data_IF_124435484470
#
_entry.id   IF_124435484470
#
_cell.length_a   1.000
_cell.length_b   1.000
_cell.length_c   1.000
_cell.angle_alpha   90.00
_cell.angle_beta   90.00
_cell.angle_gamma   90.00
#
_symmetry.space_group_name_H-M   'P 1'
#
loop_
_entity.id
_entity.type
_entity.pdbx_description
1 polymer ?
#
# COMPACT_ATOMS: atom_id res chain seq x y z
N UNK A 1 -24.53 5.85 -2.53
CA UNK A 1 -23.31 5.23 -2.35
C UNK A 1 -22.73 4.36 -3.48
N UNK A 2 -21.70 5.43 -4.25
CA UNK A 2 -21.32 4.70 -5.99
C UNK A 2 -20.46 3.65 -5.55
N UNK A 3 -20.50 2.65 -6.25
CA UNK A 3 -19.55 1.55 -6.23
C UNK A 3 -18.94 1.37 -7.50
N UNK A 4 -17.26 0.91 -7.47
CA UNK A 4 -16.49 0.57 -8.74
C UNK A 4 -16.09 -1.09 -8.25
N UNK A 5 -16.26 -1.71 -8.92
CA UNK A 5 -15.37 -2.73 -8.75
C UNK A 5 -14.17 -3.02 -9.38
N UNK A 6 -12.98 -3.74 -8.19
CA UNK A 6 -11.58 -3.77 -8.58
C UNK A 6 -11.76 -5.54 -9.18
N UNK A 7 -10.84 -5.76 -10.07
CA UNK A 7 -10.05 -6.69 -10.43
C UNK A 7 -8.50 -7.22 -9.82
N UNK A 8 -7.89 -8.51 -10.33
CA UNK A 8 -6.85 -8.05 -10.13
C UNK A 8 -5.75 -7.16 -10.37
N UNK A 9 -5.22 -6.93 -10.01
CA UNK A 9 -4.30 -5.42 -9.86
C UNK A 9 -2.74 -5.95 -9.90
N UNK A 10 -1.93 -6.62 -11.45
CA UNK A 10 -0.82 -6.98 -10.77
C UNK A 10 0.38 -5.31 -10.94
N UNK A 11 1.17 -5.65 -10.12
CA UNK A 11 2.35 -4.47 -10.38
C UNK A 11 3.09 -4.37 -12.01
N UNK A 12 2.51 -4.86 -13.04
CA UNK A 12 2.15 -3.51 -14.40
C UNK A 12 1.51 -2.19 -14.60
N UNK A 13 2.01 -2.66 -16.03
CA UNK A 13 1.27 -1.46 -17.16
C UNK A 13 -0.34 -0.95 -16.57
N UNK A 14 -0.17 -2.53 -16.59
CA UNK A 14 -1.77 -2.96 -17.05
C UNK A 14 -2.49 -2.97 -15.12
N UNK A 15 -2.32 -2.80 -14.22
CA UNK A 15 -2.26 -2.15 -12.77
C UNK A 15 -2.43 -1.16 -12.66
N UNK A 16 -1.64 -0.55 -13.03
CA UNK A 16 -0.85 1.19 -12.91
C UNK A 16 -2.14 1.95 -13.60
N UNK A 17 -2.47 1.36 -15.12
CA UNK A 17 -3.74 1.85 -15.67
C UNK A 17 -4.87 1.57 -14.76
N UNK A 18 -5.29 0.57 -14.50
CA UNK A 18 -6.32 0.60 -13.21
C UNK A 18 -6.79 1.16 -12.24
N UNK A 19 -5.42 1.73 -11.78
CA UNK A 19 -5.73 2.61 -10.49
C UNK A 19 -5.61 3.91 -11.37
N UNK A 20 -5.46 4.36 -12.18
CA UNK A 20 -6.10 5.57 -12.54
C UNK A 20 -7.07 5.41 -13.58
N UNK A 21 -7.92 4.63 -13.99
CA UNK A 21 -9.05 4.56 -13.95
C UNK A 21 -9.88 4.32 -12.80
N UNK A 22 -9.68 4.00 -11.99
CA UNK A 22 -10.13 3.94 -10.44
C UNK A 22 -10.03 5.34 -10.14
N UNK A 23 -8.85 6.66 -9.67
CA UNK A 23 -9.22 7.80 -9.43
C UNK A 23 -9.90 8.75 -10.77
N UNK A 24 -10.25 8.85 -11.72
CA UNK A 24 -10.38 8.89 -12.61
C UNK A 24 -11.78 9.23 -12.64
N UNK A 25 -12.78 7.65 -12.10
CA UNK A 25 -13.75 6.93 -11.65
C UNK A 25 -14.07 7.84 -10.69
N UNK A 26 -13.77 7.73 -9.45
CA UNK A 26 -13.62 8.43 -8.20
C UNK A 26 -13.92 9.94 -8.33
N UNK A 27 -13.35 10.56 -8.82
CA UNK A 27 -13.32 12.22 -9.29
C UNK A 27 -14.73 12.45 -10.36
N UNK A 28 -14.53 11.75 -11.47
CA UNK A 28 -16.44 11.80 -12.02
C UNK A 28 -17.41 12.18 -11.09
N UNK A 29 -17.24 10.74 -10.12
CA UNK A 29 -18.64 10.52 -9.28
C UNK A 29 -18.32 11.88 -7.93
N UNK A 30 -17.30 12.24 -7.67
CA UNK A 30 -17.41 13.96 -6.76
C UNK A 30 -18.04 14.68 -7.40
N UNK A 31 -17.13 15.19 -8.63
CA UNK A 31 -18.11 16.19 -9.42
C UNK A 31 -20.08 15.43 -9.33
N UNK A 32 -20.17 14.72 -9.73
CA UNK A 32 -21.77 13.89 -9.55
C UNK A 32 -22.16 14.28 -8.03
N UNK A 33 -21.22 14.92 -7.26
CA UNK A 33 -22.33 15.11 -5.66
C UNK A 33 -22.11 13.75 -4.63
N UNK A 34 -21.18 12.64 -5.21
CA UNK A 34 -21.05 11.44 -4.37
C UNK A 34 -20.02 11.68 -3.40
N UNK A 35 -20.39 11.33 -1.90
CA UNK A 35 -19.42 11.55 -1.19
C UNK A 35 -19.02 9.93 -0.32
N UNK A 36 -19.86 9.29 -0.68
CA UNK A 36 -19.60 7.50 -0.15
C UNK A 36 -19.26 6.85 -1.40
N UNK A 37 -18.45 5.56 -1.59
CA UNK A 37 -17.63 5.33 -2.01
C UNK A 37 -17.25 3.32 -1.81
N UNK A 38 -18.04 2.67 -2.17
CA UNK A 38 -17.69 1.26 -2.36
C UNK A 38 -16.82 0.52 -3.07
N UNK A 39 -15.90 0.31 -2.61
CA UNK A 39 -15.05 -0.37 -3.24
C UNK A 39 -15.08 -2.18 -2.99
N UNK A 40 -15.82 -2.69 -4.52
CA UNK A 40 -16.07 -3.86 -4.32
C UNK A 40 -14.76 -5.06 -4.69
N UNK A 41 -14.32 -5.77 -4.07
CA UNK A 41 -13.08 -6.32 -3.80
C UNK A 41 -13.19 -7.94 -4.49
N UNK A 42 -14.61 -7.96 -4.76
CA UNK A 42 -14.87 -9.49 -4.23
C UNK A 42 -14.46 -10.36 -5.97
N UNK A 43 -14.25 -9.53 -6.54
CA UNK A 43 -13.60 -10.04 -8.17
C UNK A 43 -11.99 -10.27 -8.21
N UNK A 44 -11.09 -9.49 -7.12
CA UNK A 44 -10.02 -9.94 -7.05
C UNK A 44 -10.10 -11.36 -6.31
N UNK A 45 -8.96 -12.05 -7.38
CA UNK A 45 -8.85 -13.76 -7.19
C UNK A 45 -7.36 -13.99 -6.87
N UNK A 46 -6.04 -12.32 -7.30
CA UNK A 46 -5.32 -12.45 -7.06
C UNK A 46 -4.90 -11.19 -6.48
N UNK A 47 -3.78 -10.58 -5.76
CA UNK A 47 -2.95 -9.34 -5.37
C UNK A 47 -1.89 -9.26 -5.15
N UNK A 48 -0.91 -8.26 -5.70
CA UNK A 48 0.81 -8.39 -5.18
C UNK A 48 0.80 -7.09 -4.48
N UNK A 49 1.37 -7.53 -3.32
CA UNK A 49 1.78 -6.86 -2.58
C UNK A 49 3.10 -5.29 -2.24
N UNK A 50 2.98 -5.27 -3.80
CA UNK A 50 3.62 -4.23 -4.24
C UNK A 50 3.02 -3.09 -4.60
N UNK A 51 1.48 -3.27 -4.78
CA UNK A 51 0.86 -2.17 -5.35
C UNK A 51 -0.02 -1.49 -4.57
N UNK A 52 0.16 -2.20 -3.37
CA UNK A 52 -0.56 -1.65 -2.30
C UNK A 52 -0.52 -0.21 -1.46
N UNK A 53 0.83 -0.17 -1.68
CA UNK A 53 1.12 1.71 -1.57
C UNK A 53 0.55 2.28 -2.87
N UNK A 54 0.52 2.51 -3.72
CA UNK A 54 -0.42 3.14 -4.79
C UNK A 54 -2.18 3.21 -4.36
N UNK A 55 -2.45 2.12 -4.31
CA UNK A 55 -3.47 1.62 -4.04
C UNK A 55 -4.23 2.03 -2.76
N UNK A 56 -3.17 2.12 -1.43
CA UNK A 56 -3.35 2.31 -0.27
C UNK A 56 -3.50 4.03 -0.15
N UNK A 57 -2.26 4.52 -0.91
CA UNK A 57 -1.90 6.01 -0.90
C UNK A 57 -3.55 6.90 -1.63
N UNK A 58 -4.11 6.00 -2.67
CA UNK A 58 -4.82 6.69 -3.44
C UNK A 58 -6.06 6.75 -2.77
N UNK A 59 -6.38 5.69 -1.85
CA UNK A 59 -7.74 6.08 -0.90
C UNK A 59 -7.53 6.88 0.02
N UNK A 60 -6.20 6.93 1.02
CA UNK A 60 -5.55 7.71 1.78
C UNK A 60 -5.78 9.23 1.61
N UNK A 61 -5.77 9.43 0.40
CA UNK A 61 -5.95 10.38 -0.37
C UNK A 61 -7.07 11.01 -0.29
N UNK A 62 -7.94 10.27 -1.03
CA UNK A 62 -9.54 10.53 -1.24
C UNK A 62 -10.43 10.31 0.26
N UNK A 63 -10.12 9.81 1.52
CA UNK A 63 -10.30 9.27 2.71
C UNK A 63 -10.40 11.12 3.52
N UNK A 64 -9.01 11.70 3.56
CA UNK A 64 -8.08 12.98 3.99
C UNK A 64 -9.15 13.90 3.15
N UNK A 65 -9.53 14.32 1.82
CA UNK A 65 -10.42 14.71 1.07
C UNK A 65 -11.94 14.46 2.12
N UNK A 66 -12.35 14.22 3.31
CA UNK A 66 -13.71 14.04 3.54
C UNK A 66 -14.40 13.00 2.63
N UNK A 67 -14.15 11.90 1.97
CA UNK A 67 -14.64 11.31 1.43
C UNK A 67 -14.75 9.45 2.37
N UNK A 68 -15.64 8.97 2.03
CA UNK A 68 -15.81 8.08 3.25
C UNK A 68 -15.83 6.92 1.94
N UNK A 69 -14.99 5.72 2.24
CA UNK A 69 -14.26 4.34 1.33
C UNK A 69 -14.70 3.12 2.61
N UNK A 70 -15.49 2.75 1.61
CA UNK A 70 -15.94 1.14 2.49
C UNK A 70 -15.25 -0.27 1.55
N UNK A 71 -15.35 -1.12 2.08
CA UNK A 71 -15.63 -2.75 0.93
C UNK A 71 -16.17 -3.58 2.16
N UNK A 72 -16.28 -4.49 1.38
CA UNK A 72 -16.76 -5.80 2.16
C UNK A 72 -16.05 -7.17 2.17
N UNK A 73 -15.36 -6.90 3.56
CA UNK A 73 -14.04 -7.72 3.98
C UNK A 73 -14.52 -9.15 3.66
N UNK A 74 -15.79 -9.58 3.99
CA UNK A 74 -16.45 -11.13 3.51
C UNK A 74 -16.35 -11.68 2.54
N UNK A 75 -16.45 -10.56 1.37
CA UNK A 75 -16.35 -10.87 -0.09
C UNK A 75 -15.04 -11.17 -0.36
N UNK A 76 -14.49 -10.35 0.15
CA UNK A 76 -12.93 -11.06 -0.86
C UNK A 76 -12.34 -12.42 -0.55
N UNK A 77 -11.89 -12.48 -1.64
CA UNK A 77 -11.26 -13.91 -1.34
C UNK A 77 -10.66 -14.58 -0.52
N UNK A 78 -10.64 -15.87 0.53
CA UNK A 78 -10.08 -15.76 1.32
C UNK A 78 -8.50 -15.53 1.16
N UNK A 79 -7.38 -16.58 0.07
CA UNK A 79 -6.52 -16.54 -0.03
C UNK A 79 -5.98 -14.39 0.07
N UNK A 80 -6.43 -14.07 -0.52
CA UNK A 80 -6.34 -12.50 -0.77
C UNK A 80 -6.49 -12.01 0.88
N UNK A 81 -7.50 -11.64 1.00
CA UNK A 81 -8.12 -11.46 2.23
C UNK A 81 -6.84 -12.03 3.56
N UNK A 82 -6.19 -13.18 3.57
CA UNK A 82 -5.68 -13.76 4.41
C UNK A 82 -4.07 -12.72 3.93
N UNK A 83 -3.46 -12.69 2.98
CA UNK A 83 -2.59 -11.67 2.52
C UNK A 83 -2.29 -10.44 2.98
N UNK A 84 -3.72 -9.63 2.28
CA UNK A 84 -3.81 -7.95 2.60
C UNK A 84 -4.32 -7.56 4.37
N UNK A 85 -4.60 -8.88 4.70
CA UNK A 85 -4.18 -9.21 6.79
C UNK A 85 -3.49 -8.73 7.36
N UNK A 86 -2.40 -9.89 6.38
CA UNK A 86 -1.02 -9.68 7.30
C UNK A 86 0.00 -8.47 6.55
N UNK A 87 -0.42 -8.57 5.57
CA UNK A 87 0.69 -7.21 5.30
C UNK A 87 -0.14 -6.07 5.89
N UNK A 88 -1.10 -6.19 6.55
CA UNK A 88 -2.13 -4.80 6.94
C UNK A 88 -2.77 -3.52 5.97
N UNK A 89 -2.90 -3.90 4.85
CA UNK A 89 -3.90 -3.25 4.14
C UNK A 89 -5.46 -3.26 4.54
N UNK A 90 -5.49 -4.01 4.59
CA UNK A 90 -7.09 -4.27 5.57
C UNK A 90 -7.22 -3.24 6.47
N UNK A 91 -6.41 -2.57 7.38
CA UNK A 91 -6.57 -1.60 8.29
C UNK A 91 -7.01 -0.15 7.90
N UNK A 92 -7.45 0.20 6.49
CA UNK A 92 -7.71 0.61 5.57
C UNK A 92 -8.88 0.73 6.00
N UNK A 93 -9.59 -0.52 6.23
CA UNK A 93 -11.18 -1.00 6.15
C UNK A 93 -11.67 -1.29 7.68
N UNK A 94 -10.45 -1.01 8.58
CA UNK A 94 -10.92 -1.03 10.31
C UNK A 94 -10.69 -2.74 10.37
N UNK A 95 -10.13 -3.02 9.45
CA UNK A 95 -9.69 -4.56 9.79
C UNK A 95 -8.02 -4.26 10.95
N UNK A 96 -7.88 -5.20 11.70
CA UNK A 96 -6.68 -5.34 12.93
C UNK A 96 -5.66 -5.93 11.76
N UNK A 97 -4.45 -5.92 11.82
CA UNK A 97 -3.49 -6.67 10.84
C UNK A 97 -3.23 -7.77 11.66
N UNK A 98 -3.16 -9.03 10.87
CA UNK A 98 -2.51 -10.30 11.48
C UNK A 98 -1.01 -10.60 11.54
N UNK A 99 -0.77 -11.63 12.39
CA UNK A 99 0.91 -11.86 12.13
C UNK A 99 0.98 -12.88 10.83
N UNK A 100 1.73 -12.34 10.12
CA UNK A 100 2.74 -12.79 9.28
C UNK A 100 3.99 -13.99 10.13
N UNK A 101 3.48 -15.24 9.72
CA UNK A 101 4.16 -16.26 10.75
C UNK A 101 5.67 -16.60 9.83
N UNK A 102 5.36 -16.65 8.42
CA UNK A 102 6.04 -16.69 7.39
C UNK A 102 6.63 -15.78 6.77
N UNK A 103 7.07 -14.48 6.68
CA UNK A 103 7.67 -13.64 6.78
C UNK A 103 7.51 -13.34 5.35
N UNK A 104 5.96 -13.32 4.59
CA UNK A 104 5.95 -13.00 3.14
C UNK A 104 5.46 -11.75 3.04
N UNK A 105 5.30 -11.13 3.42
CA UNK A 105 4.81 -9.42 3.14
C UNK A 105 5.56 -8.38 3.92
N UNK A 106 5.98 -7.60 3.15
CA UNK A 106 6.55 -6.14 4.17
C UNK A 106 5.17 -5.71 4.10
N UNK A 107 5.34 -5.09 5.36
CA UNK A 107 3.72 -4.08 5.66
C UNK A 107 3.08 -3.02 5.14
N UNK A 108 2.04 -2.79 4.57
CA UNK A 108 1.85 -1.18 4.09
C UNK A 108 1.51 -0.66 4.96
N UNK A 109 2.22 0.63 5.43
CA UNK A 109 2.78 1.41 6.00
C UNK A 109 2.44 3.09 5.70
N UNK A 110 2.11 4.11 6.19
CA UNK A 110 2.41 5.37 5.66
C UNK A 110 3.17 5.69 6.97
N UNK A 111 4.21 6.46 6.04
CA UNK A 111 5.57 7.36 6.52
C UNK A 111 5.19 8.94 6.93
N UNK A 112 5.01 8.51 8.07
CA UNK A 112 4.88 10.68 8.12
C UNK A 112 6.14 11.33 7.96
N UNK A 113 5.96 12.16 6.64
CA UNK A 113 7.08 12.76 6.32
C UNK A 113 7.45 13.87 7.27
N UNK A 114 6.77 14.15 8.61
CA UNK A 114 7.47 15.34 9.60
C UNK A 114 8.36 14.52 10.79
N UNK A 115 8.36 13.19 10.68
CA UNK A 115 8.59 12.15 11.24
C UNK A 115 10.21 11.08 10.56
N UNK A 116 11.30 11.44 10.61
CA UNK A 116 12.44 10.94 10.02
C UNK A 116 12.81 9.41 10.08
N UNK A 117 12.42 9.17 11.45
CA UNK A 117 13.40 8.04 11.85
C UNK A 117 12.19 7.06 11.70
N UNK A 118 10.85 7.43 11.19
CA UNK A 118 9.59 5.58 11.46
C UNK A 118 10.20 5.10 10.03
N UNK A 119 10.86 5.24 8.83
CA UNK A 119 11.20 5.04 7.59
C UNK A 119 12.65 4.17 7.82
N UNK A 120 13.38 4.82 8.34
CA UNK A 120 14.42 4.12 9.01
C UNK A 120 14.33 2.90 9.78
N UNK A 121 13.34 2.83 10.40
CA UNK A 121 13.05 1.67 11.38
C UNK A 121 12.64 1.18 10.45
N UNK A 122 11.65 0.83 9.58
CA UNK A 122 10.75 0.15 8.58
C UNK A 122 11.95 -0.50 7.90
N UNK A 123 12.77 0.35 7.31
CA UNK A 123 13.80 -0.48 6.14
C UNK A 123 14.75 -1.33 7.57
N UNK A 124 15.09 -1.08 8.29
CA UNK A 124 16.06 -1.99 9.08
C UNK A 124 15.40 -3.23 9.86
N UNK A 125 13.57 -3.52 9.93
CA UNK A 125 13.15 -4.51 10.16
C UNK A 125 12.83 -5.29 9.22
N UNK A 126 12.55 -4.59 7.72
CA UNK A 126 12.38 -5.26 6.58
C UNK A 126 13.79 -6.13 5.94
N UNK A 127 15.01 -5.25 6.07
CA UNK A 127 15.92 -5.64 5.16
C UNK A 127 17.29 -5.71 5.87
N UNK A 128 17.16 -6.88 6.95
CA UNK A 128 18.31 -7.43 7.45
C UNK A 128 18.76 -8.70 6.91
N UNK A 129 19.96 -8.79 7.76
CA UNK A 129 21.11 -10.03 7.37
C UNK A 129 20.43 -11.10 7.66
N UNK A 130 20.06 -11.81 6.18
CA UNK A 130 19.22 -13.13 6.02
C UNK A 130 17.32 -12.84 6.05
N UNK A 131 17.23 -11.68 5.68
CA UNK A 131 15.87 -11.33 5.29
C UNK A 131 15.64 -11.91 3.90
N UNK A 132 14.56 -12.79 3.96
CA UNK A 132 13.78 -13.40 2.90
C UNK A 132 14.01 -12.82 1.51
N UNK A 133 14.54 -13.55 0.46
CA UNK A 133 14.55 -12.62 -1.12
C UNK A 133 15.81 -11.38 -1.11
N UNK A 134 16.47 -11.28 -0.07
CA UNK A 134 17.46 -10.80 -0.22
C UNK A 134 18.62 -11.41 -0.75
N UNK A 135 19.81 -11.07 -1.42
CA UNK A 135 21.17 -11.80 -1.57
C UNK A 135 22.23 -11.69 -0.54
N UNK A 136 22.85 -12.72 -0.19
CA UNK A 136 23.99 -12.44 0.98
C UNK A 136 25.02 -11.03 0.84
N UNK A 137 24.87 -10.47 1.55
CA UNK A 137 25.47 -9.04 1.80
C UNK A 137 26.49 -9.04 3.00
N UNK A 138 27.51 -8.40 2.80
CA UNK A 138 28.70 -8.21 3.84
C UNK A 138 27.73 -6.86 4.70
N UNK A 139 28.00 -6.89 6.18
CA UNK A 139 27.71 -5.75 7.02
C UNK A 139 27.77 -4.23 6.06
N UNK A 140 28.73 -4.64 5.86
CA UNK A 140 29.09 -2.88 5.40
C UNK A 140 28.22 -2.68 3.68
N UNK A 141 27.55 -3.61 2.93
CA UNK A 141 27.01 -3.71 1.85
C UNK A 141 25.40 -3.36 2.22
N UNK A 142 25.23 -4.32 2.81
CA UNK A 142 23.69 -4.20 3.86
C UNK A 142 23.62 -2.62 3.98
N UNK A 143 24.69 -2.07 5.01
CA UNK A 143 24.55 -0.54 5.48
C UNK A 143 24.06 0.26 4.09
N UNK A 144 24.85 0.19 3.37
CA UNK A 144 24.70 0.67 2.01
C UNK A 144 23.48 0.55 1.51
N UNK A 145 23.00 -0.15 1.02
CA UNK A 145 21.99 -0.84 0.29
C UNK A 145 20.76 0.20 1.44
N UNK A 146 20.55 -0.14 2.64
CA UNK A 146 19.41 0.34 3.16
C UNK A 146 19.81 1.73 3.02
N UNK A 147 20.77 2.58 3.13
CA UNK A 147 21.26 3.66 2.58
C UNK A 147 21.01 4.59 1.70
N UNK A 148 20.66 3.44 0.24
CA UNK A 148 20.12 4.20 -0.81
C UNK A 148 18.64 4.06 -0.82
N UNK A 149 17.99 3.15 -0.53
CA UNK A 149 16.46 2.84 -0.17
C UNK A 149 16.39 4.43 1.22
N UNK A 150 16.74 4.39 1.69
CA UNK A 150 16.45 5.87 2.50
C UNK A 150 16.58 7.11 1.62
N UNK A 151 17.79 7.44 1.18
CA UNK A 151 17.92 8.70 0.18
C UNK A 151 16.68 8.33 -0.96
N UNK A 152 16.56 6.87 -1.60
CA UNK A 152 14.84 7.22 -2.35
C UNK A 152 13.55 8.22 -1.79
N UNK A 153 13.51 7.86 -0.86
CA UNK A 153 12.59 8.24 0.44
C UNK A 153 12.54 9.31 0.66
N UNK A 154 14.20 10.03 0.91
CA UNK A 154 14.12 11.47 1.65
C UNK A 154 14.16 12.80 -0.28
N UNK A 155 14.25 11.57 -1.29
CA UNK A 155 13.65 12.75 -2.47
C UNK A 155 12.16 12.62 -2.63
N UNK A 156 11.70 11.47 -2.15
CA UNK A 156 9.65 11.39 -2.30
C UNK A 156 9.49 12.33 -1.60
N UNK A 157 10.19 12.25 -0.03
CA UNK A 157 9.59 13.92 1.08
C UNK A 157 9.57 15.20 0.33
N UNK A 158 11.25 15.46 -0.19
CA UNK A 158 11.58 16.68 -0.45
C UNK A 158 10.73 17.27 -1.69
N UNK A 159 10.66 16.23 -2.74
CA UNK A 159 10.12 16.50 -4.41
C UNK A 159 8.52 16.21 -4.62
N UNK A 160 8.07 15.57 -3.63
CA UNK A 160 6.34 15.05 -4.02
C UNK A 160 5.50 15.98 -3.62
N UNK A 161 6.09 17.27 -2.78
CA UNK A 161 5.12 17.75 -2.09
C UNK A 161 3.66 17.72 -1.07
N UNK A 162 4.08 16.75 -0.67
CA UNK A 162 3.23 15.61 -0.57
C UNK A 162 2.42 16.32 1.38
N UNK A 163 0.92 16.44 1.49
CA UNK A 163 0.84 16.84 2.53
C UNK A 163 0.55 15.90 3.29
N UNK A 164 0.20 14.67 3.26
CA UNK A 164 0.06 13.59 3.52
C UNK A 164 1.31 12.54 3.50
N UNK A 165 1.42 11.18 4.38
CA UNK A 165 2.39 10.29 4.32
C UNK A 165 2.99 9.80 2.77
N UNK A 166 3.86 9.06 3.03
CA UNK A 166 4.75 8.00 2.24
C UNK A 166 4.51 6.91 2.00
N UNK A 167 3.96 6.16 0.96
CA UNK A 167 3.13 4.74 1.66
C UNK A 167 4.48 3.48 1.38
N UNK A 168 5.03 2.97 2.03
CA UNK A 168 5.60 1.37 1.58
C UNK A 168 4.89 0.19 1.44
N UNK A 169 5.13 -0.59 0.65
CA UNK A 169 4.91 -2.15 1.24
C UNK A 169 5.45 -3.40 0.24
N UNK A 170 5.20 -4.28 0.41
CA UNK A 170 5.93 -5.68 -0.56
C UNK A 170 5.57 -6.75 -0.36
N UNK A 171 6.14 -7.55 -0.85
CA UNK A 171 6.37 -8.82 -0.36
C UNK A 171 7.79 -9.49 -1.01
N UNK A 172 8.04 -10.68 -0.34
CA UNK A 172 9.61 -11.33 -0.56
C UNK A 172 9.30 -12.72 -1.54
#
# INVERSE_FOLDING_TARGET
>A
MKQFILTNLPTSYDGFQKLLRLKDSLESAIEEGHKKFFIDMSHITWFEGHICACLGGLLKYYNYKGLCIYTNLNKIAPKVRSFLSKNGFLSLFGQNRTVDIHDTTIEFKGHNIKKSDDFNDYITKYFSQNSRGLPDMTPILLKYFRRSLYEIYLNDVEHAETQLDVFSCGQF
#
